data_IF_730566896315
#
_entry.id   IF_730566896315
#
_cell.length_a   1.000
_cell.length_b   1.000
_cell.length_c   1.000
_cell.angle_alpha   90.00
_cell.angle_beta   90.00
_cell.angle_gamma   90.00
#
_symmetry.space_group_name_H-M   'P 1'
#
loop_
_entity.id
_entity.type
_entity.pdbx_description
1 polymer ?
#
# COMPACT_ATOMS: atom_id res chain seq x y z
N UNK A 1 -8.85 -16.90 -18.14
CA UNK A 1 -9.46 -17.80 -19.27
C UNK A 1 -10.67 -18.64 -18.66
N UNK A 2 -11.08 -18.12 -17.07
CA UNK A 2 -11.94 -18.72 -16.81
C UNK A 2 -13.22 -18.24 -16.37
N UNK A 3 -13.39 -17.11 -17.28
CA UNK A 3 -14.20 -15.90 -16.75
C UNK A 3 -14.06 -15.56 -15.46
N UNK A 4 -12.73 -15.38 -15.32
CA UNK A 4 -12.50 -14.38 -13.84
C UNK A 4 -12.50 -12.74 -14.12
N UNK A 5 -13.48 -12.05 -13.43
CA UNK A 5 -13.34 -10.53 -13.23
C UNK A 5 -11.94 -9.85 -12.79
N UNK A 6 -11.89 -10.97 -11.61
CA UNK A 6 -10.33 -10.03 -10.57
C UNK A 6 -9.10 -10.92 -10.39
N UNK A 7 -7.79 -10.75 -10.43
CA UNK A 7 -7.18 -11.41 -9.97
C UNK A 7 -6.47 -11.29 -9.07
N UNK A 8 -6.57 -11.61 -7.86
CA UNK A 8 -5.10 -10.53 -6.88
C UNK A 8 -4.29 -11.65 -6.59
N UNK A 9 -2.86 -10.84 -6.57
CA UNK A 9 -1.65 -11.73 -6.35
C UNK A 9 -0.90 -11.40 -5.19
N UNK A 10 -0.54 -12.36 -4.45
CA UNK A 10 -0.08 -12.37 -2.54
C UNK A 10 0.87 -12.34 -2.61
N UNK A 11 1.95 -11.88 -2.40
CA UNK A 11 3.58 -11.93 -2.44
C UNK A 11 4.24 -11.63 -1.23
N UNK A 12 5.22 -12.11 -0.97
CA UNK A 12 6.03 -12.28 -0.06
C UNK A 12 6.40 -10.95 0.23
N UNK A 13 6.60 -10.37 1.41
CA UNK A 13 6.79 -8.99 2.15
C UNK A 13 7.87 -9.09 2.81
N UNK A 14 8.73 -10.11 3.26
CA UNK A 14 9.44 -9.86 4.12
C UNK A 14 10.85 -9.73 3.12
N UNK A 15 11.37 -8.48 3.78
CA UNK A 15 12.81 -8.36 3.23
C UNK A 15 13.93 -9.16 4.12
N UNK A 16 14.49 -10.32 3.29
CA UNK A 16 15.34 -10.92 3.66
C UNK A 16 16.81 -11.17 3.47
N UNK A 17 16.54 -11.17 1.83
CA UNK A 17 17.88 -10.27 1.41
C UNK A 17 16.59 -9.49 -0.06
N UNK A 18 17.25 -8.48 0.13
CA UNK A 18 16.36 -6.98 -0.62
C UNK A 18 16.43 -7.23 -2.07
N UNK A 19 18.17 -7.92 -2.42
CA UNK A 19 17.76 -8.07 -3.92
C UNK A 19 17.13 -9.41 -4.87
N UNK A 20 17.12 -10.25 -3.88
CA UNK A 20 16.33 -11.85 -4.19
C UNK A 20 14.59 -11.37 -3.80
N UNK A 21 14.64 -10.45 -3.03
CA UNK A 21 13.03 -10.53 -2.95
C UNK A 21 12.37 -9.02 -4.40
N UNK A 22 13.45 -8.04 -4.60
CA UNK A 22 13.41 -7.29 -5.74
C UNK A 22 12.93 -8.17 -7.20
N UNK A 23 14.01 -8.75 -6.99
CA UNK A 23 14.20 -9.76 -7.79
C UNK A 23 12.77 -10.58 -8.28
N UNK A 24 12.31 -11.15 -7.16
CA UNK A 24 11.13 -11.77 -7.44
C UNK A 24 10.23 -11.34 -8.11
N UNK A 25 9.85 -10.25 -7.26
CA UNK A 25 9.02 -9.24 -7.45
C UNK A 25 8.72 -8.61 -9.07
N UNK A 26 9.64 -8.32 -9.81
CA UNK A 26 10.37 -7.83 -10.95
C UNK A 26 9.72 -8.83 -11.85
N UNK A 27 10.24 -10.44 -11.66
CA UNK A 27 9.60 -11.54 -12.02
C UNK A 27 8.22 -11.74 -12.16
N UNK A 28 7.69 -11.66 -11.29
CA UNK A 28 6.22 -11.93 -11.07
C UNK A 28 5.36 -10.86 -12.08
N UNK A 29 6.10 -9.37 -12.25
CA UNK A 29 5.56 -8.85 -12.75
C UNK A 29 5.40 -8.41 -14.21
N UNK A 30 6.47 -9.11 -15.06
CA UNK A 30 6.78 -9.62 -16.16
C UNK A 30 5.95 -10.65 -16.54
N UNK A 31 5.77 -12.09 -15.82
CA UNK A 31 4.98 -13.10 -15.82
C UNK A 31 3.17 -12.77 -16.15
N UNK A 32 3.36 -11.53 -14.75
CA UNK A 32 1.56 -11.44 -14.98
C UNK A 32 1.35 -10.32 -16.82
N UNK A 33 2.46 -9.60 -16.82
CA UNK A 33 2.10 -8.87 -18.13
C UNK A 33 2.05 -9.84 -19.32
N UNK A 34 3.04 -11.02 -19.04
CA UNK A 34 2.70 -11.42 -20.44
C UNK A 34 1.62 -12.74 -20.80
N UNK A 35 1.13 -13.13 -19.42
CA UNK A 35 -0.04 -13.22 -19.78
C UNK A 35 -1.33 -12.99 -19.76
N UNK A 36 -1.40 -11.56 -19.47
CA UNK A 36 -3.14 -10.72 -19.38
C UNK A 36 -2.03 -9.32 -19.70
N UNK A 37 -2.53 -8.59 -21.03
CA UNK A 37 -1.97 -7.80 -21.42
C UNK A 37 -2.34 -6.59 -20.95
N UNK A 38 -1.41 -5.71 -20.11
CA UNK A 38 -1.37 -4.44 -19.42
C UNK A 38 -1.52 -4.63 -17.69
N UNK A 39 -1.37 -5.79 -17.34
CA UNK A 39 -1.11 -6.45 -16.05
C UNK A 39 0.28 -6.26 -15.39
N UNK A 40 0.67 -5.97 -14.19
CA UNK A 40 -0.86 -5.78 -13.57
C UNK A 40 -1.53 -4.65 -13.86
N UNK A 41 -2.69 -4.30 -13.68
CA UNK A 41 -3.15 -2.95 -13.91
C UNK A 41 -3.12 -2.60 -12.13
N UNK A 42 -2.93 -2.80 -11.30
CA UNK A 42 -3.10 -1.95 -9.81
C UNK A 42 -1.53 -2.70 -9.24
N UNK A 43 -0.64 -2.36 -8.31
CA UNK A 43 0.16 -2.87 -7.67
C UNK A 43 -0.18 -2.08 -6.37
N UNK A 44 -0.71 -2.74 -5.18
CA UNK A 44 -0.51 -2.01 -3.94
C UNK A 44 0.55 -2.32 -2.64
N UNK A 45 1.12 -1.69 -2.23
CA UNK A 45 2.31 -1.65 -1.39
C UNK A 45 1.03 -1.54 -0.11
N UNK A 46 1.42 -2.49 1.02
CA UNK A 46 1.01 -2.54 2.28
C UNK A 46 2.21 -2.21 2.81
N UNK A 47 1.96 -1.09 3.74
CA UNK A 47 1.98 -0.21 5.15
C UNK A 47 1.83 -0.39 6.69
N UNK A 48 2.45 -1.03 7.67
CA UNK A 48 1.59 -0.87 8.62
C UNK A 48 1.94 0.15 8.83
N UNK A 49 1.36 1.16 8.92
CA UNK A 49 1.19 2.46 10.29
C UNK A 49 2.15 2.16 11.63
N UNK A 50 2.19 1.07 12.14
CA UNK A 50 3.17 0.94 13.71
C UNK A 50 4.59 0.91 13.48
N UNK A 51 4.95 1.09 12.19
CA UNK A 51 6.48 0.82 11.54
C UNK A 51 6.99 2.14 11.81
N UNK A 52 6.16 3.13 11.02
CA UNK A 52 6.47 4.51 11.26
C UNK A 52 7.48 4.98 10.11
N UNK A 53 8.60 5.44 10.06
CA UNK A 53 9.72 6.03 9.21
C UNK A 53 10.58 4.83 8.47
N UNK A 54 10.34 3.90 9.52
CA UNK A 54 10.49 2.55 9.01
C UNK A 54 10.40 2.13 7.57
N UNK A 55 8.59 2.03 8.14
CA UNK A 55 7.80 1.71 6.66
C UNK A 55 7.70 2.63 5.86
N UNK A 56 8.10 3.86 6.19
CA UNK A 56 7.82 4.38 4.81
C UNK A 56 9.49 4.48 3.92
N UNK A 57 10.72 4.14 4.77
CA UNK A 57 11.55 3.90 3.81
C UNK A 57 11.99 2.55 3.49
N UNK A 58 10.92 1.47 3.82
CA UNK A 58 11.20 0.16 2.95
C UNK A 58 10.09 0.55 1.57
N UNK A 59 9.17 0.77 1.80
CA UNK A 59 8.15 1.52 0.75
C UNK A 59 8.69 2.02 -0.15
N UNK A 60 9.88 2.75 -0.07
CA UNK A 60 10.28 3.51 -0.90
C UNK A 60 11.36 2.89 -1.91
N UNK A 61 11.84 1.53 -1.39
CA UNK A 61 12.65 0.16 -1.64
C UNK A 61 11.74 0.09 -2.71
N UNK A 62 10.50 -0.57 -2.29
CA UNK A 62 9.92 -1.49 -3.28
C UNK A 62 8.93 -0.59 -4.01
N UNK A 63 8.88 0.57 -4.32
CA UNK A 63 8.55 1.30 -4.95
C UNK A 63 9.50 1.76 -6.31
N UNK A 64 11.05 1.86 -6.05
CA UNK A 64 11.76 1.99 -6.62
C UNK A 64 11.95 0.16 -7.57
N UNK A 65 11.61 -1.08 -7.21
CA UNK A 65 11.98 -1.96 -7.82
C UNK A 65 11.09 -2.15 -8.60
N UNK A 66 9.43 -2.14 -8.58
CA UNK A 66 8.31 -2.45 -9.17
C UNK A 66 7.37 -1.60 -9.57
N UNK A 67 6.41 -0.83 -10.24
CA UNK A 67 5.77 0.26 -10.14
C UNK A 67 4.63 -0.07 -9.52
N UNK A 68 4.43 0.69 -8.47
CA UNK A 68 3.40 0.63 -7.33
C UNK A 68 2.47 1.53 -7.48
N UNK A 69 1.12 1.25 -7.44
CA UNK A 69 0.19 2.40 -8.04
C UNK A 69 -0.61 2.91 -6.88
N UNK A 70 -0.81 2.49 -5.71
CA UNK A 70 -1.21 2.88 -4.64
C UNK A 70 -0.65 2.61 -3.22
N UNK A 71 -1.63 2.78 -1.95
CA UNK A 71 -0.61 2.63 -0.53
C UNK A 71 -2.27 2.00 0.10
N UNK A 72 -1.65 1.09 0.84
CA UNK A 72 -2.76 0.18 2.10
C UNK A 72 -2.15 0.48 3.28
N UNK A 73 -3.03 1.48 3.90
CA UNK A 73 -1.89 1.25 5.07
C UNK A 73 -2.99 0.70 6.36
N UNK A 74 -1.99 -0.28 7.20
CA UNK A 74 -3.04 -1.35 7.80
C UNK A 74 -3.07 -0.02 9.10
N UNK A 75 -3.33 -1.42 10.67
CA UNK A 75 -3.25 -1.07 11.59
C UNK A 75 -3.23 0.65 12.37
N UNK A 76 -3.99 1.26 11.26
CA UNK A 76 -4.10 2.53 12.07
C UNK A 76 -4.40 2.76 12.78
N UNK A 77 -5.38 2.21 13.59
CA UNK A 77 -6.12 1.90 14.74
C UNK A 77 -4.88 1.85 15.90
N UNK A 78 -3.72 1.70 15.68
CA UNK A 78 -3.04 1.24 16.64
C UNK A 78 -2.17 2.60 16.39
N UNK A 79 -2.08 3.43 15.84
CA UNK A 79 -1.32 4.42 15.90
C UNK A 79 -1.86 6.29 16.17
N UNK A 80 -1.13 6.81 16.01
CA UNK A 80 -1.61 8.32 15.98
C UNK A 80 -2.13 8.87 13.89
N UNK A 81 -3.16 9.09 13.82
CA UNK A 81 -3.77 8.98 12.37
C UNK A 81 -3.07 9.60 11.34
N UNK A 82 -2.46 11.03 11.74
CA UNK A 82 -1.51 12.08 10.77
C UNK A 82 -0.61 11.80 10.16
N UNK A 83 0.11 11.54 10.99
CA UNK A 83 1.72 11.67 10.29
C UNK A 83 2.15 10.73 9.24
N UNK A 84 1.73 9.19 9.88
CA UNK A 84 2.20 8.37 8.58
C UNK A 84 1.96 8.87 7.15
N UNK A 85 0.34 9.84 7.33
CA UNK A 85 -0.34 9.35 6.13
C UNK A 85 0.38 10.42 5.47
N UNK A 86 0.88 11.69 5.67
CA UNK A 86 1.53 12.74 5.26
C UNK A 86 2.70 12.48 4.93
N UNK A 87 3.54 11.53 5.81
CA UNK A 87 4.68 11.12 5.48
C UNK A 87 5.33 10.07 4.00
N UNK A 88 3.75 9.34 4.00
CA UNK A 88 3.24 8.54 2.65
C UNK A 88 3.60 10.08 1.56
N UNK A 89 2.97 10.64 1.39
CA UNK A 89 2.27 11.76 0.24
C UNK A 89 3.42 12.72 0.30
N UNK A 90 4.10 12.91 1.02
CA UNK A 90 5.49 13.48 1.01
C UNK A 90 6.63 12.63 0.04
N UNK A 91 6.47 11.55 0.88
CA UNK A 91 7.83 11.08 0.74
C UNK A 91 7.95 9.91 -1.17
N UNK A 92 6.60 9.41 -0.83
CA UNK A 92 6.50 8.73 -2.31
C UNK A 92 5.64 9.16 -3.01
N UNK A 93 4.91 10.18 -2.71
CA UNK A 93 4.26 10.55 -3.89
C UNK A 93 2.76 9.50 -4.86
N UNK A 94 2.77 8.64 -3.54
CA UNK A 94 1.52 7.77 -4.10
C UNK A 94 0.43 7.75 -3.47
N UNK A 95 -1.03 7.83 -4.09
CA UNK A 95 -2.28 7.56 -3.36
C UNK A 95 -1.65 6.59 -2.40
N UNK A 96 -3.09 7.21 -1.55
CA UNK A 96 -3.43 5.91 -0.42
C UNK A 96 -4.79 5.45 -0.65
N UNK A 97 -4.60 4.71 -0.88
CA UNK A 97 -6.39 3.94 -1.39
C UNK A 97 -7.02 3.48 -0.44
N UNK A 98 -6.60 2.59 0.34
CA UNK A 98 -6.93 2.03 1.64
C UNK A 98 -6.92 2.34 3.34
N UNK A 99 -7.24 2.12 3.64
CA UNK A 99 -6.79 1.97 5.49
C UNK A 99 -7.44 1.25 6.20
N UNK A 100 -6.64 -0.04 7.05
CA UNK A 100 -7.07 -1.06 7.82
C UNK A 100 -7.21 -0.32 9.18
N UNK A 101 -8.20 -0.74 9.46
CA UNK A 101 -8.96 -0.07 11.11
C UNK A 101 -8.72 -1.07 11.92
N UNK A 102 -8.48 -2.59 11.91
CA UNK A 102 -8.62 -3.44 12.65
C UNK A 102 -8.43 -4.71 11.85
N UNK A 103 -9.11 -5.47 12.48
CA UNK A 103 -9.03 -7.35 11.94
C UNK A 103 -9.89 -7.79 11.30
N UNK A 104 -11.38 -7.13 11.43
CA UNK A 104 -12.88 -7.60 10.72
C UNK A 104 -12.70 -6.81 9.47
N UNK A 105 -13.26 -7.50 8.34
CA UNK A 105 -13.58 -7.30 6.87
C UNK A 105 -14.13 -6.09 7.11
N UNK A 106 -15.26 -5.55 7.51
CA UNK A 106 -15.18 -4.30 7.58
C UNK A 106 -14.05 -2.82 7.95
N UNK A 107 -13.24 -3.56 8.83
CA UNK A 107 -12.18 -2.57 9.07
C UNK A 107 -11.37 -2.21 7.99
N UNK A 108 -11.02 -2.46 6.86
CA UNK A 108 -10.80 -2.68 5.59
C UNK A 108 -11.83 -1.50 5.06
N UNK A 109 -11.25 0.33 4.99
CA UNK A 109 -12.04 1.43 4.17
C UNK A 109 -11.01 2.04 3.39
N UNK A 110 -11.86 2.45 2.20
CA UNK A 110 -11.50 3.33 1.26
C UNK A 110 -11.24 4.43 1.72
N UNK A 111 -10.10 5.10 1.20
CA UNK A 111 -9.60 6.43 1.82
C UNK A 111 -9.93 7.50 1.13
N UNK A 112 -10.37 8.41 1.75
CA UNK A 112 -10.87 9.95 1.28
C UNK A 112 -10.38 10.96 1.77
N UNK A 113 -9.45 11.66 0.83
CA UNK A 113 -8.39 12.49 1.11
C UNK A 113 -9.00 13.92 1.78
N UNK A 114 -9.98 13.87 1.24
CA UNK A 114 -10.82 15.31 1.61
C UNK A 114 -11.40 15.09 2.72
N UNK A 115 -12.25 14.19 3.14
CA UNK A 115 -12.65 13.52 4.15
C UNK A 115 -11.21 13.52 5.59
N UNK A 116 -9.80 13.31 5.57
CA UNK A 116 -9.43 13.27 6.11
C UNK A 116 -9.11 14.35 6.81
N UNK A 117 -8.47 15.09 5.52
CA UNK A 117 -8.22 16.96 5.39
C UNK A 117 -9.16 17.39 6.16
N UNK A 118 -10.44 17.38 6.40
CA UNK A 118 -11.67 17.82 7.09
C UNK A 118 -11.50 17.61 8.30
N UNK A 119 -11.64 16.06 8.59
CA UNK A 119 -11.22 15.69 9.66
C UNK A 119 -9.99 16.42 11.01
N UNK A 120 -8.78 16.75 9.80
CA UNK A 120 -7.41 17.01 10.87
C UNK A 120 -7.89 18.47 11.31
N UNK A 121 -8.79 19.42 10.45
CA UNK A 121 -9.05 20.24 10.47
C UNK A 121 -9.72 20.75 11.55
N UNK A 122 -11.24 20.29 11.67
CA UNK A 122 -11.54 19.90 12.75
C UNK A 122 -12.04 18.62 13.93
N UNK A 123 -10.59 18.28 13.81
CA UNK A 123 -10.50 16.67 14.23
C UNK A 123 -10.19 16.36 15.85
N UNK A 124 -9.56 17.77 16.33
CA UNK A 124 -9.30 18.34 17.60
C UNK A 124 -10.58 18.15 18.67
N UNK A 125 -11.94 17.76 17.85
CA UNK A 125 -13.58 17.84 19.05
C UNK A 125 -13.20 16.89 19.14
N UNK A 126 -12.64 15.80 18.81
CA UNK A 126 -12.86 14.33 19.42
C UNK A 126 -12.24 14.14 20.38
#
# INVERSE_FOLDING_TARGET
KEGIDLLIVDTAGRLQTKMNLMAELSKISRVLAKEIPGAPHETFLIIDATTGQNGVLQAKAFKEATPVTGIVITKMDGTSKGGIILAIRDELALPVRFIGLGEKMDDLQEFDLDQYLYGLCLGDER
#
